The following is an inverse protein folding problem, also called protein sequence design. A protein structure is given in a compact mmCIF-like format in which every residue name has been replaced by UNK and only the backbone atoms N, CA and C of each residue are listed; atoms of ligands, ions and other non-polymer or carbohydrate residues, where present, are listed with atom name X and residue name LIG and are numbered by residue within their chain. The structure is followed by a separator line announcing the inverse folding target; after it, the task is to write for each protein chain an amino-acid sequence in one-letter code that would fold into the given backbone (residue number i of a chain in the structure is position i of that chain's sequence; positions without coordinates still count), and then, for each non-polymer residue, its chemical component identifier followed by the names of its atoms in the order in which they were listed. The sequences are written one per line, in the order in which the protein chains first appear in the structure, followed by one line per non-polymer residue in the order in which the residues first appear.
data_IF_906192951287
#
_entry.id   IF_906192951287
#
_cell.length_a   1.000
_cell.length_b   1.000
_cell.length_c   1.000
_cell.angle_alpha   90.00
_cell.angle_beta   90.00
_cell.angle_gamma   90.00
#
_symmetry.space_group_name_H-M   'P 1'
#
loop_
_entity.id
_entity.type
_entity.pdbx_description
1 polymer ?
#
# COMPACT_ATOMS: atom_id res chain seq x y z
N UNK A 1 -9.37 0.25 19.21
CA UNK A 1 -8.68 0.82 17.53
C UNK A 1 -9.57 -0.12 16.70
N UNK A 2 -10.52 0.56 16.09
CA UNK A 2 -11.34 0.08 15.42
C UNK A 2 -10.42 -0.58 13.59
N UNK A 3 -10.22 -1.92 13.65
CA UNK A 3 -9.32 -2.51 12.48
C UNK A 3 -9.79 -2.84 11.19
N UNK A 4 -9.63 -1.66 10.60
CA UNK A 4 -9.88 -1.64 9.04
C UNK A 4 -10.05 -3.05 8.47
N UNK A 5 -11.07 -3.22 8.09
CA UNK A 5 -11.09 -4.22 6.51
C UNK A 5 -10.66 -4.22 5.51
N UNK A 6 -9.26 -4.77 5.07
CA UNK A 6 -8.82 -5.33 3.93
C UNK A 6 -9.65 -5.29 2.56
N UNK A 7 -10.75 -5.72 2.24
CA UNK A 7 -11.76 -5.64 1.85
C UNK A 7 -12.31 -4.16 1.55
N UNK A 8 -12.53 -3.17 2.52
CA UNK A 8 -12.95 -1.83 2.36
C UNK A 8 -11.75 -0.69 1.45
N UNK A 9 -11.12 -1.58 1.93
CA UNK A 9 -9.64 -0.40 1.29
C UNK A 9 -9.61 -1.24 -0.40
N UNK A 10 -9.33 -2.53 -0.54
CA UNK A 10 -9.64 -2.88 -1.79
C UNK A 10 -10.54 -2.30 -2.74
N UNK A 11 -11.90 -2.32 -2.22
CA UNK A 11 -12.99 -1.47 -2.83
C UNK A 11 -12.89 0.24 -2.96
N UNK A 12 -11.63 0.67 -2.06
CA UNK A 12 -11.65 1.78 -2.66
C UNK A 12 -10.40 1.94 -3.18
N UNK A 13 -9.75 1.26 -4.03
CA UNK A 13 -8.51 1.28 -4.55
C UNK A 13 -8.54 1.60 -6.52
N UNK A 14 -7.61 2.77 -6.82
CA UNK A 14 -7.74 3.07 -8.00
C UNK A 14 -6.81 2.33 -8.31
N UNK A 15 -6.80 1.71 -9.36
CA UNK A 15 -5.29 0.92 -10.36
C UNK A 15 -4.77 1.55 -12.06
N UNK A 16 -3.61 2.24 -11.52
CA UNK A 16 -2.94 2.71 -12.89
C UNK A 16 -1.79 1.70 -13.16
N UNK A 17 -1.88 1.36 -14.57
CA UNK A 17 -0.61 0.51 -15.35
C UNK A 17 -1.28 -1.01 -14.98
N UNK A 18 -2.16 -1.22 -13.65
CA UNK A 18 -2.80 -2.43 -13.36
C UNK A 18 -4.14 -2.65 -13.62
N UNK A 19 -4.83 -4.11 -13.68
CA UNK A 19 -5.86 -4.47 -13.16
C UNK A 19 -6.04 -4.93 -12.26
N UNK A 20 -7.46 -5.00 -11.71
CA UNK A 20 -7.67 -5.74 -10.49
C UNK A 20 -7.20 -7.33 -10.88
N UNK A 21 -7.52 -7.62 -11.92
CA UNK A 21 -7.00 -9.41 -12.67
C UNK A 21 -5.59 -9.40 -12.59
N UNK A 22 -4.83 -8.50 -12.43
CA UNK A 22 -3.45 -8.30 -12.59
C UNK A 22 -3.14 -9.15 -11.51
N UNK A 23 -2.10 -10.10 -11.83
CA UNK A 23 -1.37 -11.13 -10.43
C UNK A 23 -0.78 -11.06 -9.75
N UNK A 24 0.31 -9.60 -10.01
CA UNK A 24 0.41 -9.08 -8.69
C UNK A 24 -0.13 -8.24 -8.00
N UNK A 25 -1.54 -7.60 -8.34
CA UNK A 25 -2.71 -7.23 -7.50
C UNK A 25 -3.23 -8.32 -6.61
N UNK A 26 -3.15 -9.44 -7.34
CA UNK A 26 -4.14 -10.61 -6.44
C UNK A 26 -3.25 -10.80 -5.28
N UNK A 27 -1.96 -10.96 -5.86
CA UNK A 27 -0.92 -11.39 -4.77
C UNK A 27 -0.76 -10.11 -3.98
N UNK A 28 -0.72 -9.12 -4.29
CA UNK A 28 -0.76 -7.92 -2.99
C UNK A 28 -1.67 -7.92 -2.08
N UNK A 29 -3.08 -8.27 -2.54
CA UNK A 29 -4.37 -8.45 -1.66
C UNK A 29 -4.38 -9.48 -0.58
N UNK A 30 -3.66 -10.79 -1.18
CA UNK A 30 -3.60 -12.00 -0.11
C UNK A 30 -3.02 -11.86 0.41
N UNK A 31 -1.32 -11.30 0.32
CA UNK A 31 -0.53 -11.00 1.54
C UNK A 31 -0.84 -9.55 2.29
N UNK A 32 -1.82 -8.94 2.29
CA UNK A 32 -2.29 -7.75 2.86
C UNK A 32 -3.51 -8.39 3.69
N UNK A 33 -3.91 -9.54 3.43
CA UNK A 33 -5.26 -10.23 4.26
C UNK A 33 -4.16 -11.11 4.80
N UNK A 34 -3.79 -11.54 4.74
CA UNK A 34 -2.08 -12.63 5.60
C UNK A 34 -1.87 -11.48 6.64
N UNK A 35 -0.98 -10.37 6.34
CA UNK A 35 -0.45 -9.28 7.12
C UNK A 35 -1.04 -9.51 9.10
N UNK A 36 0.05 -9.58 9.81
CA UNK A 36 -0.55 -8.89 11.05
C UNK A 36 -1.11 -7.93 11.07
N UNK A 37 -1.72 -7.46 12.62
CA UNK A 37 -2.23 -5.75 13.34
C UNK A 37 -1.45 -4.97 12.78
N UNK A 38 -0.22 -5.04 13.48
CA UNK A 38 0.38 -4.31 13.61
C UNK A 38 1.42 -4.17 11.81
N UNK A 39 1.51 -4.97 11.07
CA UNK A 39 2.03 -4.57 9.84
C UNK A 39 0.94 -4.19 8.71
N UNK A 40 -0.37 -4.61 9.04
CA UNK A 40 -1.41 -3.67 8.31
C UNK A 40 -1.34 -2.10 8.55
N UNK A 41 -1.04 -1.75 10.06
CA UNK A 41 -1.01 -0.64 10.25
C UNK A 41 0.04 0.24 10.02
N UNK A 42 1.10 -0.37 9.39
CA UNK A 42 2.59 -0.21 9.17
C UNK A 42 2.18 0.34 7.55
N UNK A 43 1.87 -0.73 6.94
CA UNK A 43 1.32 -0.52 5.25
C UNK A 43 0.16 0.82 4.89
N UNK A 44 -0.28 0.86 5.77
CA UNK A 44 -1.67 1.92 6.00
C UNK A 44 -0.59 3.34 6.27
N UNK A 45 0.00 3.57 7.36
CA UNK A 45 0.94 4.48 7.33
C UNK A 45 1.98 4.53 6.55
N UNK A 46 2.53 3.55 5.85
CA UNK A 46 3.67 3.97 4.42
C UNK A 46 2.85 4.83 3.70
N UNK A 47 1.23 3.99 3.36
CA UNK A 47 0.48 4.89 2.15
C UNK A 47 0.01 5.89 2.21
N UNK A 48 -0.40 6.34 3.55
CA UNK A 48 -1.32 7.67 3.90
C UNK A 48 -0.99 8.43 4.86
N UNK A 49 0.52 8.03 5.17
CA UNK A 49 1.13 8.76 6.28
C UNK A 49 0.64 9.05 7.93
N UNK A 50 -0.40 8.14 7.94
CA UNK A 50 -1.24 8.00 8.94
C UNK A 50 -1.62 6.65 9.39
N UNK A 51 -1.14 6.04 10.77
CA UNK A 51 -2.01 4.49 11.20
C UNK A 51 -3.12 4.78 11.31
N UNK A 52 -4.15 5.35 11.45
CA UNK A 52 -5.58 5.59 11.46
C UNK A 52 -6.37 5.97 10.11
N UNK A 53 -7.38 5.36 10.09
CA UNK A 53 -8.41 5.85 9.14
C UNK A 53 -9.30 6.64 9.72
N UNK A 54 -9.42 7.57 8.69
CA UNK A 54 -10.75 8.84 9.16
C UNK A 54 -12.19 8.13 9.80
N UNK A 55 -13.17 8.67 10.57
CA UNK A 55 -14.43 8.36 11.14
C UNK A 55 -15.12 7.90 10.04
N UNK A 56 -14.87 8.67 8.92
CA UNK A 56 -15.98 8.69 7.62
C UNK A 56 -15.52 7.62 6.45
N UNK A 57 -14.33 6.78 6.93
CA UNK A 57 -13.51 5.47 5.96
C UNK A 57 -12.61 6.25 5.23
N UNK A 58 -12.20 5.13 4.49
CA UNK A 58 -11.28 5.26 3.47
C UNK A 58 -11.45 5.97 2.33
N UNK A 59 -13.34 6.23 2.22
CA UNK A 59 -13.18 7.20 0.26
C UNK A 59 -13.13 8.53 0.99
N UNK A 60 -12.63 8.86 2.60
CA UNK A 60 -12.50 9.84 2.88
C UNK A 60 -11.34 10.12 3.80
N UNK A 61 -10.15 9.53 2.75
CA UNK A 61 -8.73 9.57 3.04
C UNK A 61 -8.25 10.78 2.32
N UNK A 62 -7.45 11.72 3.40
CA UNK A 62 -7.24 13.19 2.79
C UNK A 62 -5.55 12.78 2.20
N UNK A 63 -5.23 13.51 0.72
CA UNK A 63 -4.44 13.92 0.18
C UNK A 63 -4.51 15.28 0.24
N UNK A 64 -3.11 15.42 -0.38
CA UNK A 64 -2.89 17.02 -1.31
C UNK A 64 -3.83 17.98 -1.63
N UNK A 65 -5.11 17.53 -2.17
CA UNK A 65 -6.01 18.06 -2.60
C UNK A 65 -7.30 18.06 -2.44
N UNK A 66 -7.55 16.83 -0.87
CA UNK A 66 -8.77 16.90 -0.53
C UNK A 66 -8.62 15.52 -0.71
N UNK A 67 -10.04 14.63 -0.22
CA UNK A 67 -10.36 13.84 -0.66
C UNK A 67 -9.87 12.62 -1.07
N UNK A 68 -8.82 11.53 -1.29
CA UNK A 68 -8.07 11.32 -2.33
C UNK A 68 -8.40 9.50 -1.56
N UNK A 69 -8.37 8.78 -2.85
CA UNK A 69 -8.43 7.32 -2.70
C UNK A 69 -7.50 6.62 -2.33
N UNK A 70 -6.73 5.66 -2.29
CA UNK A 70 -5.86 4.35 -2.35
C UNK A 70 -5.64 4.27 -3.62
N UNK A 71 -4.44 4.73 -4.20
CA UNK A 71 -4.22 4.04 -5.45
C UNK A 71 -3.00 3.21 -5.77
N UNK A 72 -3.17 2.06 -6.57
CA UNK A 72 -1.59 1.52 -6.49
C UNK A 72 -1.31 1.68 -7.76
N UNK A 73 0.12 2.08 -8.35
CA UNK A 73 0.49 1.96 -9.72
C UNK A 73 1.49 1.23 -10.40
N UNK A 74 1.41 0.75 -11.41
CA UNK A 74 2.30 0.16 -11.80
C UNK A 74 3.76 0.81 -11.86
N UNK A 75 4.79 0.54 -11.32
CA UNK A 75 6.23 0.94 -10.91
C UNK A 75 7.13 0.17 -12.01
N UNK A 76 7.65 1.21 -13.34
CA UNK A 76 8.24 1.06 -13.71
C UNK A 76 9.65 0.57 -13.37
N UNK A 77 10.64 -0.67 -13.56
CA UNK A 77 11.87 -0.55 -13.16
C UNK A 77 11.95 -2.01 -12.99
N UNK A 78 13.32 -2.74 -12.70
CA UNK A 78 13.39 -3.77 -11.91
C UNK A 78 12.82 -4.25 -11.01
N UNK A 79 12.03 -5.67 -10.91
CA UNK A 79 11.46 -6.41 -9.95
C UNK A 79 12.39 -6.51 -8.52
N UNK A 80 13.81 -6.23 -8.49
CA UNK A 80 14.42 -6.15 -6.79
C UNK A 80 14.21 -4.63 -6.43
N UNK A 81 13.68 -4.02 -6.78
CA UNK A 81 12.83 -2.71 -6.19
C UNK A 81 11.84 -3.22 -5.61
N UNK A 82 12.42 -2.31 -4.06
CA UNK A 82 10.93 -1.90 -2.80
C UNK A 82 10.10 -1.44 -3.79
N UNK A 83 9.10 -1.39 -3.22
CA UNK A 83 7.35 -0.53 -3.33
C UNK A 83 7.77 0.32 -2.92
N UNK A 84 7.08 2.22 -3.58
CA UNK A 84 7.28 3.46 -3.03
C UNK A 84 5.84 3.64 -2.70
N UNK A 85 6.11 4.31 -1.92
CA UNK A 85 4.80 5.43 -1.51
C UNK A 85 5.04 6.79 -1.64
N UNK A 86 3.85 7.55 -1.45
CA UNK A 86 3.55 8.53 -1.99
C UNK A 86 2.54 9.24 -1.15
N UNK A 87 2.55 9.74 0.34
CA UNK A 87 1.39 9.65 1.07
C UNK A 87 0.84 11.16 1.13
N UNK A 88 1.22 11.93 0.18
CA UNK A 88 0.71 12.78 -0.48
C UNK A 88 -0.36 12.44 -1.23
N UNK A 89 -0.70 11.72 -1.61
CA UNK A 89 -1.35 11.08 -2.94
C UNK A 89 -2.44 9.90 -2.27
N UNK A 90 -2.02 9.25 -1.37
CA UNK A 90 -2.18 8.13 -0.93
C UNK A 90 -2.03 6.63 -1.82
N UNK A 91 -1.08 6.84 -2.37
CA UNK A 91 -0.32 6.45 -3.57
C UNK A 91 0.93 5.21 -3.39
N UNK A 92 0.90 3.91 -3.67
CA UNK A 92 1.73 2.95 -3.89
C UNK A 92 2.14 2.29 -5.09
N UNK A 93 3.58 2.74 -5.37
CA UNK A 93 4.23 2.54 -6.46
C UNK A 93 4.71 1.09 -6.11
N UNK A 94 4.13 -0.24 -7.37
CA UNK A 94 4.58 -1.57 -6.81
C UNK A 94 5.18 -1.94 -8.00
N UNK A 95 6.25 -2.28 -8.16
CA UNK A 95 6.90 -3.15 -8.96
C UNK A 95 6.31 -4.66 -9.44
N UNK A 96 6.60 -4.77 -10.69
CA UNK A 96 5.93 -5.96 -11.16
C UNK A 96 6.54 -7.72 -10.89
N UNK A 97 6.71 -7.67 -9.56
CA UNK A 97 7.31 -9.10 -8.88
C UNK A 97 6.89 -10.64 -9.94
N UNK A 98 7.96 -10.94 -9.31
CA UNK A 98 7.63 -12.34 -10.33
C UNK A 98 6.77 -13.42 -10.07
N UNK A 99 6.93 -13.57 -8.71
CA UNK A 99 5.93 -14.72 -7.32
C UNK A 99 5.57 -13.81 -6.29
N UNK A 100 4.65 -14.55 -5.82
CA UNK A 100 4.17 -13.84 -4.35
C UNK A 100 4.58 -13.66 -3.29
N UNK A 101 5.45 -14.68 -3.34
CA UNK A 101 7.25 -14.64 -2.10
C UNK A 101 7.88 -13.69 -2.18
N UNK A 102 8.64 -13.14 -3.40
CA UNK A 102 9.05 -12.00 -3.59
C UNK A 102 8.19 -10.48 -3.11
N UNK A 103 7.18 -10.76 -3.52
CA UNK A 103 6.30 -9.37 -3.44
C UNK A 103 6.32 -9.34 -1.93
N UNK A 104 5.89 -10.42 -1.18
CA UNK A 104 5.84 -10.23 0.04
C UNK A 104 7.15 -10.04 1.17
N UNK A 105 8.13 -10.56 0.70
CA UNK A 105 9.26 -9.97 1.10
C UNK A 105 9.69 -8.61 0.96
N UNK A 106 9.56 -8.11 -0.53
CA UNK A 106 10.08 -6.43 -0.31
C UNK A 106 8.87 -5.80 0.20
N UNK A 107 7.64 -6.13 0.52
CA UNK A 107 6.51 -5.63 0.44
C UNK A 107 6.62 -5.36 2.14
N UNK A 108 7.22 -6.23 2.66
CA UNK A 108 7.55 -6.36 4.43
C UNK A 108 8.58 -5.40 4.58
N UNK A 109 9.95 -5.65 4.04
CA UNK A 109 10.91 -4.66 3.91
C UNK A 109 10.69 -2.87 4.21
N UNK A 110 9.60 -2.98 3.10
CA UNK A 110 9.26 -1.73 2.87
C UNK A 110 8.36 -1.16 3.83
N UNK A 111 7.55 -1.98 4.50
CA UNK A 111 6.97 -1.26 5.34
C UNK A 111 7.56 -0.88 6.76
N UNK A 112 8.53 -1.62 6.64
CA UNK A 112 9.41 -1.69 7.75
C UNK A 112 10.26 -0.83 7.93
N UNK A 113 11.07 -0.91 6.99
CA UNK A 113 11.67 0.48 6.75
C UNK A 113 11.57 1.93 6.76
N UNK A 114 10.23 1.80 6.32
CA UNK A 114 9.75 3.22 5.93
C UNK A 114 9.27 3.71 6.97
N UNK A 115 8.95 3.22 8.27
CA UNK A 115 8.42 2.98 9.66
C UNK A 115 9.72 3.65 10.72
N UNK A 116 10.90 2.98 10.45
CA UNK A 116 12.04 3.49 11.10
C UNK A 116 12.68 5.05 10.49
N UNK A 117 11.87 5.33 9.53
CA UNK A 117 12.33 7.09 8.99
C UNK A 117 13.60 7.08 7.68
N UNK A 118 13.48 7.37 6.54
CA UNK A 118 14.15 7.96 5.83
C UNK A 118 15.13 8.65 6.42
N UNK A 119 16.66 7.78 6.62
CA UNK A 119 17.22 8.10 7.71
C UNK A 119 18.72 7.92 7.33
N UNK A 120 18.71 8.26 5.90
CA UNK A 120 20.09 8.28 5.58
C UNK A 120 20.32 9.45 4.43
N UNK A 121 20.85 10.40 5.08
CA UNK A 121 21.27 12.14 4.98
C UNK A 121 23.02 11.97 5.37
#
# INVERSE_FOLDING_TARGET
MHFWKVDNLRANTEYSGYSPGSPVIQWFWEVVQGLSKEDKARLLQFVTGTSKVPLEGFSALQGISGAQKFQIHKAYGSANHLPSAHTCFNQLDLPEYPSKEHLQERLLLAIHEASEGFGFG
#
